data_IF_501557092800
#
_entry.id   IF_501557092800
#
_cell.length_a   1.000
_cell.length_b   1.000
_cell.length_c   1.000
_cell.angle_alpha   90.00
_cell.angle_beta   90.00
_cell.angle_gamma   90.00
#
_symmetry.space_group_name_H-M   'P 1'
#
loop_
_entity.id
_entity.type
_entity.pdbx_description
1 polymer ?
#
# COMPACT_ATOMS: atom_id res chain seq x y z
N UNK A 1 8.13 -1.00 39.81
CA UNK A 1 8.30 -1.50 37.94
C UNK A 1 7.76 -0.43 37.09
N UNK A 2 8.70 -0.59 36.53
CA UNK A 2 8.70 1.38 35.56
C UNK A 2 8.36 0.51 34.35
N UNK A 3 6.83 0.80 34.08
CA UNK A 3 6.18 0.77 32.84
C UNK A 3 6.87 1.37 31.57
N UNK A 4 7.46 0.42 31.02
CA UNK A 4 7.79 0.52 29.66
C UNK A 4 6.67 1.81 29.26
N UNK A 5 7.24 2.65 28.77
CA UNK A 5 6.49 3.40 28.32
C UNK A 5 6.11 3.11 26.79
N UNK A 6 5.37 2.37 25.91
CA UNK A 6 5.35 2.34 24.97
C UNK A 6 5.81 3.13 23.77
N UNK A 7 6.90 3.05 22.92
CA UNK A 7 7.14 4.37 22.30
C UNK A 7 5.85 4.63 21.27
N UNK A 8 5.87 6.30 21.48
CA UNK A 8 5.26 7.08 20.24
C UNK A 8 5.22 6.59 19.03
N UNK A 9 4.41 6.30 18.16
CA UNK A 9 4.72 6.59 17.04
C UNK A 9 5.57 7.67 16.32
N UNK A 10 6.42 7.47 15.61
CA UNK A 10 7.20 8.67 15.19
C UNK A 10 7.57 8.88 13.94
N UNK A 11 6.85 10.13 13.58
CA UNK A 11 6.96 10.79 11.76
C UNK A 11 8.13 11.73 11.65
N UNK A 12 8.48 11.85 10.84
CA UNK A 12 9.29 12.72 9.96
C UNK A 12 9.10 13.36 8.50
N UNK A 13 9.00 14.76 8.32
CA UNK A 13 8.43 14.78 7.48
C UNK A 13 10.04 15.92 6.69
N UNK A 14 10.35 15.34 5.84
CA UNK A 14 11.55 15.74 4.95
C UNK A 14 10.91 16.64 3.42
N UNK A 15 11.40 17.91 3.08
CA UNK A 15 10.90 18.41 2.00
C UNK A 15 12.06 18.72 1.18
N UNK A 16 11.94 18.79 -0.54
CA UNK A 16 13.11 18.89 -1.63
C UNK A 16 13.55 17.71 -1.54
N UNK A 17 13.18 16.69 -0.86
CA UNK A 17 13.85 15.24 -1.42
C UNK A 17 14.07 15.11 -3.07
N UNK A 18 15.49 14.71 -3.48
CA UNK A 18 14.62 13.81 -4.80
C UNK A 18 14.48 12.51 -4.99
N UNK A 19 14.25 12.14 -6.26
CA UNK A 19 13.79 10.74 -6.32
C UNK A 19 14.87 9.68 -5.89
N UNK A 20 15.97 10.09 -6.81
CA UNK A 20 17.13 9.38 -6.28
C UNK A 20 17.78 9.22 -5.06
N UNK A 21 17.43 10.10 -4.48
CA UNK A 21 17.78 10.06 -2.54
C UNK A 21 16.90 9.36 -1.44
N UNK A 22 15.60 9.42 -2.77
CA UNK A 22 14.46 8.36 -1.30
C UNK A 22 14.64 6.87 -2.43
N UNK A 23 14.95 6.71 -3.56
CA UNK A 23 16.04 5.50 -4.15
C UNK A 23 16.73 4.57 -3.39
N UNK A 24 17.68 5.79 -3.11
CA UNK A 24 19.39 5.43 -2.36
C UNK A 24 18.75 5.15 -1.15
N UNK A 25 17.89 5.87 -0.33
CA UNK A 25 17.41 5.25 1.46
C UNK A 25 16.88 3.89 1.21
N UNK A 26 16.18 3.45 0.07
CA UNK A 26 15.24 2.37 0.32
C UNK A 26 16.35 0.76 0.08
N UNK A 27 17.79 1.63 -1.30
CA UNK A 27 18.63 0.32 -1.22
C UNK A 27 19.51 0.16 0.03
N UNK A 28 20.08 1.54 0.87
CA UNK A 28 21.06 1.50 1.97
C UNK A 28 19.96 0.85 2.97
N UNK A 29 18.50 0.70 3.39
CA UNK A 29 17.81 0.21 4.34
C UNK A 29 18.23 -1.10 4.26
N UNK A 30 17.85 -1.51 2.91
CA UNK A 30 18.01 -3.60 2.36
C UNK A 30 16.53 -3.63 2.92
N UNK A 31 16.45 -5.09 3.55
CA UNK A 31 15.31 -5.84 3.79
C UNK A 31 14.53 -5.55 4.94
N UNK A 32 14.94 -4.23 5.75
CA UNK A 32 14.80 -3.57 6.91
C UNK A 32 13.20 -3.18 6.65
N UNK A 33 12.41 -3.75 7.56
CA UNK A 33 10.57 -3.09 7.29
C UNK A 33 10.46 -1.31 7.92
N UNK A 34 11.43 -1.16 8.83
CA UNK A 34 11.28 -0.17 9.33
C UNK A 34 12.54 0.93 9.37
N UNK A 35 12.58 1.85 9.52
CA UNK A 35 11.29 2.74 9.32
C UNK A 35 10.83 2.80 7.77
N UNK A 36 9.34 2.98 7.65
CA UNK A 36 8.88 3.13 6.41
C UNK A 36 9.21 4.09 5.83
N UNK A 37 9.10 4.54 4.49
CA UNK A 37 9.24 5.61 3.91
C UNK A 37 8.19 5.52 3.10
N UNK A 38 7.26 7.10 2.88
CA UNK A 38 6.61 7.74 1.79
C UNK A 38 7.35 8.69 1.15
N UNK A 39 7.17 8.77 -0.06
CA UNK A 39 7.26 9.18 -0.93
C UNK A 39 6.62 10.02 -2.11
N UNK A 40 6.45 11.58 -1.90
CA UNK A 40 5.44 12.06 -3.06
C UNK A 40 5.91 13.41 -3.69
N UNK A 41 6.66 13.47 -4.96
CA UNK A 41 6.50 14.37 -5.39
C UNK A 41 7.68 15.47 -4.84
N UNK A 42 9.00 15.36 -4.02
CA UNK A 42 9.69 15.91 -3.11
C UNK A 42 9.54 15.88 -1.92
N UNK A 43 8.22 15.98 -1.30
CA UNK A 43 7.79 15.17 0.04
C UNK A 43 8.75 13.63 0.27
N UNK A 44 8.76 13.41 1.82
CA UNK A 44 10.07 12.27 1.73
C UNK A 44 9.15 12.00 3.25
N UNK A 45 8.20 11.37 3.51
CA UNK A 45 7.79 11.05 4.84
C UNK A 45 8.61 9.65 5.47
N UNK A 46 9.56 9.65 6.93
CA UNK A 46 9.70 8.08 7.47
C UNK A 46 9.49 8.64 8.40
N UNK A 47 8.27 7.09 8.87
CA UNK A 47 7.82 6.84 10.09
C UNK A 47 8.33 5.43 11.01
N UNK A 48 8.47 5.76 11.81
CA UNK A 48 8.66 4.46 13.07
C UNK A 48 7.15 4.33 13.28
N UNK A 49 6.73 2.96 12.86
CA UNK A 49 5.53 2.83 14.38
C UNK A 49 5.79 2.17 15.07
N UNK A 50 4.44 2.47 15.88
CA UNK A 50 4.79 1.32 17.19
C UNK A 50 4.02 -0.27 17.93
N UNK A 51 4.52 -0.37 18.39
CA UNK A 51 3.87 -1.44 18.96
C UNK A 51 2.40 -1.91 18.67
N UNK A 52 1.71 -0.75 19.41
CA UNK A 52 0.27 -0.69 19.05
C UNK A 52 -0.35 -0.84 18.09
N UNK A 53 0.23 0.04 16.86
CA UNK A 53 0.25 0.37 15.80
C UNK A 53 0.33 -1.12 14.66
N UNK A 54 1.34 -1.56 15.10
CA UNK A 54 1.86 -2.80 14.42
C UNK A 54 0.84 -4.24 14.83
N UNK A 55 0.30 -4.15 16.14
CA UNK A 55 -0.48 -5.12 16.57
C UNK A 55 -2.02 -5.08 15.87
N UNK A 56 -1.97 -3.40 15.67
CA UNK A 56 -3.76 -3.25 14.96
C UNK A 56 -3.72 -3.87 13.42
N UNK A 57 -2.57 -3.52 12.70
CA UNK A 57 -2.20 -3.54 11.80
C UNK A 57 -1.92 -5.12 11.43
N UNK A 58 -1.63 -6.01 11.62
CA UNK A 58 -1.32 -7.28 11.58
C UNK A 58 -2.84 -7.87 12.21
N UNK A 59 -3.80 -7.49 13.03
CA UNK A 59 -5.16 -8.17 13.61
C UNK A 59 -6.33 -7.55 12.14
N UNK A 60 -6.07 -6.29 11.58
CA UNK A 60 -6.74 -6.17 10.22
C UNK A 60 -6.29 -7.03 9.37
N UNK A 61 -5.04 -7.26 8.78
CA UNK A 61 -4.48 -7.88 7.81
C UNK A 61 -5.30 -9.69 8.39
N UNK A 62 -5.27 -9.86 9.33
CA UNK A 62 -5.50 -11.28 9.86
C UNK A 62 -7.00 -11.55 9.25
N UNK A 63 -7.64 -10.43 9.85
CA UNK A 63 -9.01 -10.45 9.92
C UNK A 63 -9.23 -10.55 7.78
N UNK A 64 -8.84 -10.11 7.18
CA UNK A 64 -8.85 -10.45 5.69
C UNK A 64 -8.33 -11.38 5.19
N UNK A 65 -7.46 -12.15 5.96
CA UNK A 65 -7.51 -13.34 5.09
C UNK A 65 -8.23 -14.11 5.68
N UNK A 66 -8.71 -14.67 6.74
CA UNK A 66 -9.60 -15.27 7.36
C UNK A 66 -11.11 -14.51 6.73
N UNK A 67 -11.64 -13.53 6.37
CA UNK A 67 -13.02 -13.12 5.18
C UNK A 67 -12.36 -13.37 4.16
N UNK A 68 -11.49 -13.27 3.48
CA UNK A 68 -11.56 -14.11 1.70
C UNK A 68 -11.47 -15.57 1.60
N UNK A 69 -10.83 -16.60 2.49
CA UNK A 69 -11.38 -17.56 3.07
C UNK A 69 -12.31 -17.99 3.30
N UNK A 70 -13.56 -17.72 4.03
CA UNK A 70 -14.92 -17.68 4.03
C UNK A 70 -15.47 -17.55 3.13
N UNK A 71 -15.22 -16.60 2.27
CA UNK A 71 -15.53 -16.27 1.03
C UNK A 71 -15.10 -16.60 -0.05
N UNK A 72 -14.46 -17.78 0.06
CA UNK A 72 -13.66 -18.71 -1.36
C UNK A 72 -13.02 -17.55 -2.38
N UNK A 73 -12.66 -16.47 -1.80
CA UNK A 73 -11.50 -15.85 -2.73
C UNK A 73 -10.30 -16.03 -2.19
N UNK A 74 -9.75 -15.88 -3.55
CA UNK A 74 -8.33 -16.28 -3.58
C UNK A 74 -7.58 -14.90 -2.99
N UNK A 75 -6.99 -14.87 -2.19
CA UNK A 75 -6.16 -13.33 -1.99
C UNK A 75 -4.70 -13.87 -1.83
N UNK A 76 -4.10 -12.54 -2.21
CA UNK A 76 -2.31 -12.84 -2.11
C UNK A 76 -1.96 -11.70 -1.27
N UNK A 77 -1.73 -11.76 0.12
CA UNK A 77 -1.43 -10.65 1.14
C UNK A 77 0.19 -10.59 0.95
N UNK A 78 0.83 -9.20 0.41
CA UNK A 78 1.96 -9.16 0.13
C UNK A 78 2.89 -7.88 1.16
N UNK A 79 1.78 -7.80 2.73
CA UNK A 79 2.40 -7.43 3.42
C UNK A 79 2.47 -5.56 3.11
N UNK A 80 4.01 -5.11 3.47
CA UNK A 80 4.60 -3.95 3.77
C UNK A 80 4.90 -3.67 2.37
N UNK A 81 4.55 -4.56 1.31
CA UNK A 81 5.70 -4.03 -0.09
C UNK A 81 5.89 -2.70 -0.15
N UNK A 82 7.23 -2.49 -0.75
CA UNK A 82 7.49 -0.99 -1.11
C UNK A 82 6.84 -1.14 -2.65
N UNK A 83 5.91 -0.14 -2.66
CA UNK A 83 5.29 0.40 -4.23
C UNK A 83 5.92 1.34 -4.83
N UNK A 84 6.46 1.34 -5.83
CA UNK A 84 7.08 2.78 -6.75
C UNK A 84 6.59 2.84 -7.97
N UNK A 85 6.30 4.29 -8.56
CA UNK A 85 6.14 4.71 -9.57
C UNK A 85 7.20 6.05 -10.09
N UNK A 86 7.69 5.72 -10.70
CA UNK A 86 9.61 6.52 -11.01
C UNK A 86 8.75 7.49 -11.86
N UNK A 87 7.74 7.25 -12.55
CA UNK A 87 7.57 8.12 -13.79
C UNK A 87 6.40 9.43 -13.54
N UNK A 88 6.32 9.28 -11.89
CA UNK A 88 5.37 10.31 -11.58
C UNK A 88 6.02 10.85 -10.07
N UNK A 89 7.06 10.34 -9.74
CA UNK A 89 7.64 10.23 -8.51
C UNK A 89 7.21 10.32 -7.61
N UNK A 90 6.48 8.91 -7.26
CA UNK A 90 5.55 8.44 -6.20
C UNK A 90 6.13 6.89 -5.42
N UNK A 91 6.32 6.54 -4.32
CA UNK A 91 6.04 5.49 -3.74
C UNK A 91 5.97 5.60 -2.49
N UNK A 92 5.46 4.29 -2.09
CA UNK A 92 4.52 4.45 0.00
C UNK A 92 5.02 2.70 0.11
N UNK A 93 5.15 2.79 1.26
CA UNK A 93 5.09 1.50 2.16
C UNK A 93 4.09 1.42 3.02
N UNK A 94 2.86 0.95 2.86
CA UNK A 94 1.56 0.59 3.34
C UNK A 94 1.66 -0.53 4.29
N UNK A 95 1.58 -0.63 5.58
CA UNK A 95 1.22 -1.80 6.83
C UNK A 95 0.54 -2.81 5.97
N UNK A 96 -0.09 -2.75 5.17
CA UNK A 96 -0.40 -4.55 4.37
C UNK A 96 -1.24 -4.45 3.28
N UNK A 97 -0.85 -5.14 2.20
CA UNK A 97 -1.63 -4.97 0.95
C UNK A 97 -1.97 -6.40 0.31
N UNK A 98 -3.36 -6.19 -0.24
CA UNK A 98 -3.63 -7.52 -1.10
C UNK A 98 -3.95 -7.79 -2.28
N UNK A 99 -3.29 -8.32 -3.21
CA UNK A 99 -3.99 -9.13 -4.44
C UNK A 99 -5.36 -9.63 -4.61
N UNK A 100 -5.88 -9.49 -4.97
CA UNK A 100 -7.54 -10.68 -5.41
C UNK A 100 -7.62 -10.79 -6.98
N UNK A 101 -7.73 -9.65 -7.82
CA UNK A 101 -7.78 -9.97 -9.11
C UNK A 101 -6.96 -10.37 -10.00
N UNK A 102 -5.64 -9.92 -9.73
CA UNK A 102 -4.80 -10.08 -10.39
C UNK A 102 -3.13 -11.00 -9.02
N UNK A 103 -4.19 -11.49 -8.08
CA UNK A 103 -3.22 -12.34 -7.49
C UNK A 103 -2.41 -13.31 -8.05
N UNK A 104 -2.86 -13.72 -9.01
CA UNK A 104 -1.86 -14.93 -9.83
C UNK A 104 -0.48 -14.31 -10.76
N UNK A 105 -0.88 -13.08 -10.89
CA UNK A 105 0.38 -12.44 -11.95
C UNK A 105 1.32 -12.12 -10.88
N UNK A 106 0.97 -11.89 -9.45
CA UNK A 106 2.05 -10.89 -8.40
C UNK A 106 2.29 -12.32 -7.70
N UNK A 107 1.66 -13.01 -7.67
CA UNK A 107 1.97 -14.34 -6.73
C UNK A 107 3.44 -15.14 -7.34
N UNK A 108 4.68 -15.10 -5.98
CA UNK A 108 6.28 -15.37 -6.35
C UNK A 108 6.96 -14.52 -6.97
N UNK A 109 6.63 -13.46 -7.14
CA UNK A 109 7.20 -11.96 -8.06
C UNK A 109 8.34 -11.49 -6.71
N UNK A 110 9.18 -11.61 -6.68
CA UNK A 110 10.51 -10.70 -6.25
C UNK A 110 10.23 -9.62 -5.44
N UNK A 111 9.59 -8.77 -6.71
CA UNK A 111 9.45 -7.49 -6.69
C UNK A 111 8.62 -7.07 -7.53
N UNK A 112 7.57 -6.06 -7.07
CA UNK A 112 6.43 -5.34 -7.43
C UNK A 112 6.69 -3.86 -7.97
N UNK A 113 6.59 -3.93 -9.81
CA UNK A 113 6.79 -2.36 -9.90
C UNK A 113 5.60 -1.96 -10.70
N UNK A 114 4.72 -0.84 -10.14
CA UNK A 114 3.57 -0.25 -10.43
C UNK A 114 3.94 0.45 -11.84
N UNK A 115 4.73 0.72 -12.48
CA UNK A 115 4.68 0.96 -14.26
C UNK A 115 4.45 -0.12 -14.98
N UNK A 116 4.66 -1.07 -14.66
CA UNK A 116 4.27 -2.50 -15.36
C UNK A 116 3.43 -3.81 -14.27
N UNK A 117 3.34 -3.54 -13.04
CA UNK A 117 2.33 -4.25 -12.34
C UNK A 117 0.80 -4.01 -11.93
N UNK A 118 0.25 -4.89 -11.76
CA UNK A 118 -1.44 -3.86 -11.73
C UNK A 118 -0.76 -3.44 -10.15
N UNK A 119 -1.74 -2.54 -9.90
CA UNK A 119 -1.51 -2.04 -8.18
C UNK A 119 -2.54 -2.71 -7.26
N UNK A 120 -1.87 -3.59 -6.15
CA UNK A 120 -2.99 -3.72 -5.07
C UNK A 120 -4.87 -3.42 -5.20
N UNK A 121 -5.23 -4.82 -4.72
CA UNK A 121 -6.88 -4.19 -5.42
C UNK A 121 -7.27 -3.91 -3.52
N UNK A 122 -6.25 -3.99 -2.09
CA UNK A 122 -6.65 -3.44 -0.83
C UNK A 122 -5.73 -3.20 -0.09
N UNK A 123 -5.54 -2.21 -0.30
CA UNK A 123 -4.34 -1.56 0.53
C UNK A 123 -4.91 -1.31 2.62
N UNK A 124 -4.16 -1.48 3.40
CA UNK A 124 -4.65 -1.60 4.79
C UNK A 124 -3.63 -0.53 5.33
N UNK A 125 -4.12 0.48 6.11
CA UNK A 125 -3.25 1.68 6.66
C UNK A 125 -3.77 1.96 7.99
N UNK A 126 -3.21 1.90 9.13
CA UNK A 126 -3.78 1.60 10.65
C UNK A 126 -3.23 3.85 11.22
N UNK A 127 -4.12 4.43 11.57
CA UNK A 127 -3.85 5.98 11.98
C UNK A 127 -3.85 5.68 13.41
N UNK A 128 -3.31 5.46 14.62
CA UNK A 128 -3.57 5.84 16.01
C UNK A 128 -3.11 7.06 15.98
N UNK A 129 -2.50 7.86 15.86
CA UNK A 129 -2.30 9.43 16.69
C UNK A 129 -2.84 10.66 15.52
N UNK A 130 -2.79 10.61 14.18
CA UNK A 130 -2.69 11.54 13.64
C UNK A 130 -3.17 11.36 12.85
N UNK A 131 -4.11 12.16 11.82
CA UNK A 131 -4.52 11.96 10.34
C UNK A 131 -3.77 11.41 9.39
N UNK A 132 -3.00 10.57 8.33
CA UNK A 132 -2.14 10.86 7.61
C UNK A 132 -2.68 11.37 6.88
N UNK A 133 -1.24 12.44 6.66
CA UNK A 133 -2.33 13.22 5.41
C UNK A 133 -2.26 12.57 4.09
N UNK A 134 -2.98 13.18 3.14
CA UNK A 134 -3.46 12.66 2.23
C UNK A 134 -2.34 11.71 1.31
N UNK A 135 -1.99 10.72 1.48
CA UNK A 135 -0.76 10.02 1.23
C UNK A 135 -0.74 9.27 0.11
N UNK A 136 -2.39 8.58 -0.45
CA UNK A 136 -2.39 8.28 -1.34
C UNK A 136 -3.30 9.51 -2.26
N UNK A 137 -2.74 9.50 -3.45
CA UNK A 137 -3.18 10.00 -4.83
C UNK A 137 -4.46 9.03 -4.96
N UNK A 138 -5.56 9.53 -5.03
CA UNK A 138 -7.25 8.97 -5.31
C UNK A 138 -6.35 8.28 -6.68
N UNK A 139 -5.71 7.96 -7.38
CA UNK A 139 -5.55 8.56 -8.68
C UNK A 139 -4.62 6.63 -8.58
N UNK A 140 -4.23 6.01 -7.48
CA UNK A 140 -3.47 4.86 -7.45
C UNK A 140 -5.03 3.79 -7.12
N UNK A 141 -5.66 4.00 -6.42
CA UNK A 141 -7.10 3.49 -5.61
C UNK A 141 -8.03 3.54 -6.87
N UNK A 142 -8.08 4.47 -7.64
CA UNK A 142 -9.41 5.14 -8.95
C UNK A 142 -9.06 3.81 -10.22
N UNK A 143 -7.72 3.69 -10.19
CA UNK A 143 -7.22 2.55 -11.37
C UNK A 143 -8.00 1.37 -11.06
N UNK A 144 -8.22 0.77 -9.94
CA UNK A 144 -9.09 -0.79 -10.09
C UNK A 144 -10.78 -0.63 -10.10
N UNK A 145 -11.32 0.71 -10.33
CA UNK A 145 -13.28 0.50 -10.47
C UNK A 145 -13.20 0.91 -11.63
N UNK A 146 -12.61 1.11 -12.55
CA UNK A 146 -12.90 1.41 -13.94
C UNK A 146 -12.67 -0.01 -15.05
N UNK A 147 -13.58 -1.37 -14.64
CA UNK A 147 -13.23 -2.29 -15.41
C UNK A 147 -14.81 -2.88 -15.29
N UNK A 148 -15.99 -2.53 -15.59
CA UNK A 148 -16.99 -3.32 -16.15
C UNK A 148 -18.52 -2.05 -16.58
N UNK A 149 -19.11 -2.86 -17.24
CA UNK A 149 -20.33 -2.70 -17.59
C UNK A 149 -20.32 -1.02 -18.92
N UNK A 150 -19.85 -1.76 -19.93
CA UNK A 150 -20.50 -1.33 -21.34
C UNK A 150 -21.60 -2.20 -21.95
N UNK A 151 -22.63 -1.82 -20.89
CA UNK A 151 -23.71 -2.67 -21.75
C UNK A 151 -24.21 -1.56 -23.19
N UNK A 152 -23.88 -2.20 -24.04
CA UNK A 152 -24.20 -1.54 -25.47
C UNK A 152 -25.69 -1.64 -25.68
N UNK A 153 -26.55 -1.04 -25.72
CA UNK A 153 -27.88 -0.65 -25.93
C UNK A 153 -28.26 -1.92 -27.63
N UNK A 154 -29.21 -3.07 -27.48
CA UNK A 154 -29.17 -3.95 -28.40
C UNK A 154 -30.36 -3.06 -29.23
N UNK A 155 -29.97 -2.61 -30.93
CA UNK A 155 -31.07 -2.36 -31.93
C UNK A 155 -32.30 -2.88 -31.47
N UNK A 156 -33.33 -2.13 -31.97
CA UNK A 156 -34.73 -2.41 -32.20
C UNK A 156 -35.09 -3.48 -33.06
N UNK A 157 -35.17 -4.31 -33.07
CA UNK A 157 -35.66 -5.31 -34.39
C UNK A 157 -37.09 -4.43 -34.75
N UNK A 158 -36.59 -4.38 -36.41
CA UNK A 158 -37.58 -3.55 -37.43
C UNK A 158 -38.37 -4.85 -37.62
N UNK A 159 -39.86 -4.76 -37.53
CA UNK A 159 -40.88 -5.40 -38.45
C UNK A 159 -40.78 -5.01 -39.97
#
# INVERSE_FOLDING_TARGET
METAKSRAEQRVLLRNISWETYERLLDERGDSRVPRLAYDRGDLEIMSPSSEHESVAYFVALLVAVLAEEMRVNAYGVGSTTYRRGDIGQGFEPDSSFYIRNEERIRGKPRIDLSADPPPDLVIEVDITSPSLDKFPTTLVQASTRSGATTEPVPPSSC
#
